data_IF_156894614626
#
_entry.id   IF_156894614626
#
_cell.length_a   1.000
_cell.length_b   1.000
_cell.length_c   1.000
_cell.angle_alpha   90.00
_cell.angle_beta   90.00
_cell.angle_gamma   90.00
#
_symmetry.space_group_name_H-M   'P 1'
#
loop_
_entity.id
_entity.type
_entity.pdbx_description
1 polymer ?
#
# COMPACT_ATOMS: atom_id res chain seq x y z
N UNK A 1 -78.77 25.47 -4.09
CA UNK A 1 -77.89 24.32 -3.70
C UNK A 1 -77.55 24.40 -2.40
N UNK A 2 -77.65 23.28 -1.70
CA UNK A 2 -77.87 22.78 -0.59
C UNK A 2 -75.95 22.99 0.12
N UNK A 3 -76.73 23.48 1.64
CA UNK A 3 -75.12 23.35 2.42
C UNK A 3 -74.93 21.75 2.63
N UNK A 4 -75.45 21.12 2.77
CA UNK A 4 -75.56 19.77 2.72
C UNK A 4 -74.65 19.30 1.87
N UNK A 5 -74.53 19.32 0.56
CA UNK A 5 -73.63 19.23 -0.64
C UNK A 5 -72.11 19.83 -0.61
N UNK A 6 -71.78 21.09 -0.21
CA UNK A 6 -70.50 21.48 0.28
C UNK A 6 -69.91 20.71 1.65
N UNK A 7 -70.91 20.38 2.33
CA UNK A 7 -70.23 19.56 3.33
C UNK A 7 -69.99 18.39 3.03
N UNK A 8 -70.66 17.63 2.36
CA UNK A 8 -69.98 16.85 1.95
C UNK A 8 -68.81 16.46 0.87
N UNK A 9 -68.69 17.51 0.47
CA UNK A 9 -67.27 17.79 -0.57
C UNK A 9 -66.53 18.19 0.36
N UNK A 10 -66.66 18.77 1.40
CA UNK A 10 -65.57 19.54 2.65
C UNK A 10 -65.16 18.34 3.24
N UNK A 11 -65.93 17.34 3.72
CA UNK A 11 -65.83 16.10 4.42
C UNK A 11 -64.71 14.54 3.36
N UNK A 12 -65.04 14.95 2.17
CA UNK A 12 -64.42 14.26 1.19
C UNK A 12 -62.67 15.02 1.17
N UNK A 13 -62.85 16.26 0.92
CA UNK A 13 -61.00 16.67 1.02
C UNK A 13 -60.39 16.41 2.07
N UNK A 14 -61.33 16.63 3.59
CA UNK A 14 -60.65 16.51 5.10
C UNK A 14 -60.20 14.96 4.86
N UNK A 15 -61.00 13.69 4.42
CA UNK A 15 -60.54 12.25 4.34
C UNK A 15 -59.19 12.55 3.74
N UNK A 16 -59.64 12.70 2.55
CA UNK A 16 -58.14 12.56 1.64
C UNK A 16 -56.83 13.36 1.88
N UNK A 17 -57.08 14.67 3.14
CA UNK A 17 -55.69 15.44 3.24
C UNK A 17 -55.44 14.33 4.62
N UNK A 18 -56.38 13.81 5.40
CA UNK A 18 -56.01 13.21 6.52
C UNK A 18 -55.57 11.47 5.74
N UNK A 19 -55.74 11.10 5.05
CA UNK A 19 -55.02 9.82 4.17
C UNK A 19 -54.05 10.07 3.74
N UNK A 20 -53.60 10.84 2.91
CA UNK A 20 -52.58 12.02 2.51
C UNK A 20 -51.16 11.94 3.78
N UNK A 21 -51.63 12.55 4.68
CA UNK A 21 -50.48 12.92 5.79
C UNK A 21 -50.19 11.45 6.28
N UNK A 22 -51.13 10.70 6.49
CA UNK A 22 -51.14 9.10 7.16
C UNK A 22 -50.09 8.35 6.68
N UNK A 23 -50.06 8.13 5.14
CA UNK A 23 -49.54 7.76 4.19
C UNK A 23 -47.96 8.13 3.99
N UNK A 24 -47.78 9.52 3.99
CA UNK A 24 -46.45 10.18 4.24
C UNK A 24 -45.19 9.88 5.46
N UNK A 25 -46.05 10.05 6.69
CA UNK A 25 -45.76 9.10 7.65
C UNK A 25 -45.06 8.15 7.53
N UNK A 26 -45.89 7.28 6.61
CA UNK A 26 -45.79 5.65 6.73
C UNK A 26 -44.60 5.62 5.43
N UNK A 27 -44.83 6.18 4.86
CA UNK A 27 -43.42 6.32 3.42
C UNK A 27 -41.83 6.79 4.65
N UNK A 28 -41.98 7.62 5.27
CA UNK A 28 -41.10 8.10 5.97
C UNK A 28 -40.60 7.05 7.01
N UNK A 29 -41.42 6.21 7.57
CA UNK A 29 -40.95 5.17 8.68
C UNK A 29 -40.40 4.18 7.90
N UNK A 30 -40.73 4.23 6.44
CA UNK A 30 -40.73 2.59 6.08
C UNK A 30 -39.10 3.16 5.20
N UNK A 31 -39.06 4.71 5.00
CA UNK A 31 -37.62 4.77 4.22
C UNK A 31 -36.44 4.71 5.36
N UNK A 32 -36.82 4.89 6.94
CA UNK A 32 -35.98 4.89 7.74
C UNK A 32 -35.64 3.59 8.26
N UNK A 33 -36.10 2.83 8.20
CA UNK A 33 -36.32 1.46 8.60
C UNK A 33 -35.35 0.43 7.27
N UNK A 34 -35.94 1.06 5.97
CA UNK A 34 -34.65 0.63 4.85
C UNK A 34 -33.33 1.22 5.16
N UNK A 35 -33.34 2.44 5.59
CA UNK A 35 -31.71 3.45 6.06
C UNK A 35 -31.11 2.35 7.12
N UNK A 36 -31.99 1.94 8.09
CA UNK A 36 -31.24 1.62 9.28
C UNK A 36 -30.96 -0.23 9.34
N UNK A 37 -31.82 -0.30 8.29
CA UNK A 37 -31.97 -2.14 8.02
C UNK A 37 -30.49 -2.50 6.91
N UNK A 38 -30.72 -1.67 6.14
CA UNK A 38 -29.75 -1.75 4.65
C UNK A 38 -28.31 -2.15 5.19
N UNK A 39 -27.30 -1.65 5.78
CA UNK A 39 -25.97 -1.62 6.45
C UNK A 39 -25.74 -3.07 6.63
N UNK A 40 -26.79 -3.33 7.82
CA UNK A 40 -27.10 -4.92 8.12
C UNK A 40 -27.50 -6.25 7.01
N UNK A 41 -28.39 -5.92 6.27
CA UNK A 41 -28.57 -7.08 5.29
C UNK A 41 -26.94 -6.78 4.47
N UNK A 42 -26.66 -5.81 4.14
CA UNK A 42 -25.44 -5.60 2.96
C UNK A 42 -24.18 -6.61 3.54
N UNK A 43 -23.98 -5.90 4.78
CA UNK A 43 -22.78 -6.81 5.58
C UNK A 43 -23.15 -8.40 5.70
N UNK A 44 -24.57 -8.85 5.12
CA UNK A 44 -23.83 -10.44 5.34
C UNK A 44 -24.26 -10.75 4.33
N UNK A 45 -24.69 -10.10 3.02
CA UNK A 45 -24.70 -10.78 1.93
C UNK A 45 -23.25 -10.71 0.83
N UNK A 46 -22.40 -9.48 1.77
CA UNK A 46 -21.17 -8.93 1.22
C UNK A 46 -20.18 -10.12 1.75
N UNK A 47 -19.98 -11.28 2.65
CA UNK A 47 -19.56 -11.91 3.27
C UNK A 47 -18.90 -12.79 2.04
N UNK A 48 -17.64 -11.79 1.08
CA UNK A 48 -16.78 -12.81 0.28
C UNK A 48 -16.03 -13.62 1.35
N UNK A 49 -15.61 -14.87 1.21
CA UNK A 49 -14.24 -15.62 2.06
C UNK A 49 -13.10 -14.55 1.15
N UNK A 50 -12.67 -14.51 2.57
CA UNK A 50 -11.20 -13.23 2.50
C UNK A 50 -10.25 -14.92 1.20
N UNK A 51 -9.82 -13.86 0.36
CA UNK A 51 -9.14 -14.59 -0.84
C UNK A 51 -7.37 -14.25 -0.45
N UNK A 52 -6.10 -15.22 -0.92
CA UNK A 52 -5.33 -15.44 -0.67
C UNK A 52 -4.75 -13.48 -0.56
N UNK A 53 -5.34 -12.73 -1.61
CA UNK A 53 -5.21 -11.40 -1.84
C UNK A 53 -5.04 -10.53 -0.66
N UNK A 54 -6.41 -11.05 0.24
CA UNK A 54 -7.26 -9.78 1.12
C UNK A 54 -6.21 -10.14 2.24
N UNK A 55 -5.55 -11.31 2.54
CA UNK A 55 -4.67 -11.82 3.59
C UNK A 55 -3.01 -10.99 3.20
N UNK A 56 -2.96 -11.15 1.88
CA UNK A 56 -1.78 -10.56 1.92
C UNK A 56 -1.76 -8.72 2.27
N UNK A 57 -3.02 -8.53 1.96
CA UNK A 57 -2.90 -7.27 1.82
C UNK A 57 -3.62 -6.30 3.13
N UNK A 58 -4.29 -7.19 3.98
CA UNK A 58 -4.35 -6.90 5.72
C UNK A 58 -3.02 -7.01 6.33
N UNK A 59 -2.36 -8.16 5.94
CA UNK A 59 -1.72 -8.15 6.87
C UNK A 59 0.18 -6.98 6.75
N UNK A 60 -0.36 -6.30 4.82
CA UNK A 60 0.80 -5.30 4.89
C UNK A 60 0.18 -3.89 5.47
N UNK A 61 -1.32 -3.75 5.88
CA UNK A 61 -1.52 -2.45 6.12
C UNK A 61 -1.70 -2.26 7.51
N UNK A 62 -1.64 -3.51 8.77
CA UNK A 62 -0.96 -3.53 9.56
C UNK A 62 0.12 -3.29 9.87
N UNK A 63 1.47 -3.53 9.05
CA UNK A 63 2.61 -3.41 9.51
C UNK A 63 3.05 -1.66 8.47
N UNK A 64 2.32 -1.04 7.54
CA UNK A 64 2.41 0.15 7.15
C UNK A 64 1.77 1.44 7.90
N UNK A 65 0.32 1.32 8.91
CA UNK A 65 -0.42 2.45 9.16
C UNK A 65 0.82 3.11 10.29
N UNK A 66 1.69 2.40 11.03
CA UNK A 66 2.16 4.00 11.74
C UNK A 66 2.94 4.30 10.67
N UNK A 67 3.71 4.57 9.74
CA UNK A 67 4.48 5.35 8.27
C UNK A 67 2.89 6.48 7.83
N UNK A 68 1.68 5.57 7.67
CA UNK A 68 1.29 6.26 6.94
C UNK A 68 0.70 8.02 7.68
N UNK A 69 0.88 7.69 9.63
CA UNK A 69 0.41 8.65 9.89
C UNK A 69 1.70 9.75 10.07
N UNK A 70 2.99 9.24 9.76
CA UNK A 70 4.30 9.79 9.75
C UNK A 70 4.17 10.36 8.24
N UNK A 71 3.44 9.81 7.33
CA UNK A 71 3.33 10.81 6.32
C UNK A 71 2.46 11.65 6.03
N UNK A 72 1.28 11.38 7.38
CA UNK A 72 0.52 13.04 6.96
C UNK A 72 1.09 14.14 7.71
N UNK A 73 2.41 13.70 8.21
CA UNK A 73 2.88 14.90 9.41
C UNK A 73 4.07 15.06 8.00
N UNK A 74 4.36 14.89 7.20
CA UNK A 74 5.39 14.67 6.09
C UNK A 74 6.79 14.25 6.59
N UNK A 75 6.68 13.59 7.57
CA UNK A 75 8.10 12.85 8.21
C UNK A 75 8.74 11.71 7.49
N UNK A 76 6.92 10.46 6.39
CA UNK A 76 7.38 9.41 5.78
C UNK A 76 7.24 9.46 4.40
N UNK A 77 7.76 8.74 3.52
CA UNK A 77 6.88 8.09 2.26
C UNK A 77 6.78 7.09 2.14
N UNK A 78 5.27 6.90 1.82
CA UNK A 78 4.74 5.09 1.42
C UNK A 78 4.43 4.86 0.30
N UNK A 79 5.37 3.66 -0.16
CA UNK A 79 5.02 3.24 -1.60
C UNK A 79 4.61 2.17 -2.12
N UNK A 80 3.17 1.68 -1.82
CA UNK A 80 2.76 0.30 -2.16
C UNK A 80 2.65 -0.16 -3.59
N UNK A 81 3.20 -1.21 -3.57
CA UNK A 81 3.69 -2.10 -4.79
C UNK A 81 2.99 -2.87 -5.35
N UNK A 82 1.77 -2.95 -6.17
CA UNK A 82 0.81 -4.23 -6.49
C UNK A 82 1.56 -4.91 -6.76
N UNK A 83 2.25 -5.00 -7.66
CA UNK A 83 3.00 -5.53 -8.83
C UNK A 83 4.25 -5.12 -8.66
N UNK A 84 5.51 -6.44 -8.90
CA UNK A 84 7.12 -6.11 -9.28
C UNK A 84 7.13 -5.22 -10.54
N UNK A 85 6.23 -5.25 -11.25
CA UNK A 85 5.66 -5.11 -13.18
C UNK A 85 5.60 -3.30 -12.93
N UNK A 86 4.80 -3.18 -12.21
CA UNK A 86 4.03 -1.32 -11.91
C UNK A 86 5.22 -0.13 -12.05
N UNK A 87 6.63 -0.99 -12.25
CA UNK A 87 7.22 0.55 -12.97
C UNK A 87 7.43 1.37 -13.16
N UNK A 88 6.30 1.22 -14.07
CA UNK A 88 5.92 2.13 -15.18
C UNK A 88 4.62 2.77 -15.09
N UNK A 89 4.45 4.11 -14.94
CA UNK A 89 3.54 4.50 -15.47
C UNK A 89 2.88 5.56 -14.43
N UNK A 90 3.17 6.78 -13.93
CA UNK A 90 1.92 7.92 -13.45
C UNK A 90 2.20 8.21 -11.99
N UNK A 91 2.51 7.30 -11.39
CA UNK A 91 2.83 7.52 -9.86
C UNK A 91 3.85 8.67 -9.29
N UNK A 92 3.92 9.47 -9.31
CA UNK A 92 4.78 10.58 -8.79
C UNK A 92 5.92 9.81 -7.84
N UNK A 93 6.29 8.61 -8.06
CA UNK A 93 6.22 7.79 -6.83
C UNK A 93 8.14 8.44 -6.67
N UNK A 94 8.31 8.82 -4.85
CA UNK A 94 9.37 9.33 -4.41
C UNK A 94 10.43 8.00 -4.77
N UNK A 95 11.43 7.83 -4.97
CA UNK A 95 12.45 6.98 -4.97
C UNK A 95 13.36 6.64 -3.86
N UNK A 96 12.74 5.56 -2.87
CA UNK A 96 13.40 5.32 -1.81
C UNK A 96 15.14 5.00 -1.93
N UNK A 97 15.42 6.30 -0.88
CA UNK A 97 17.13 6.51 -1.46
C UNK A 97 17.52 6.32 -0.14
N UNK A 98 18.84 5.54 0.51
CA UNK A 98 19.30 5.88 1.47
C UNK A 98 20.89 5.97 1.20
N UNK A 99 21.67 6.61 2.40
CA UNK A 99 22.90 7.17 2.12
C UNK A 99 23.11 8.30 3.64
N UNK A 100 24.24 8.57 3.62
CA UNK A 100 25.25 8.96 4.85
C UNK A 100 26.12 9.66 4.12
N UNK A 101 26.47 10.57 2.36
CA UNK A 101 27.15 11.35 1.84
C UNK A 101 28.73 10.73 1.34
N UNK A 102 28.64 9.34 2.28
CA UNK A 102 29.92 8.81 1.38
C UNK A 102 29.79 7.28 0.55
N UNK A 103 28.37 6.72 0.62
CA UNK A 103 27.55 5.62 0.11
C UNK A 103 26.57 6.03 0.06
N UNK A 104 25.54 5.83 -1.03
CA UNK A 104 24.16 5.80 -1.07
C UNK A 104 23.76 4.74 -2.07
N UNK A 105 22.11 4.54 -1.95
CA UNK A 105 22.15 3.05 -2.38
C UNK A 105 20.46 3.37 -2.78
N UNK A 106 19.78 3.51 -3.68
CA UNK A 106 18.34 3.39 -4.43
C UNK A 106 17.72 2.15 -3.79
N UNK A 107 16.27 2.19 -3.06
CA UNK A 107 15.90 0.41 -2.71
C UNK A 107 15.22 -0.11 -3.42
N UNK A 108 16.12 -0.40 -4.40
CA UNK A 108 14.81 -1.11 -5.90
C UNK A 108 15.65 -1.89 -6.26
N UNK A 109 14.68 -2.63 -7.46
CA UNK A 109 15.75 -4.25 -7.78
C UNK A 109 16.81 -3.89 -8.38
N UNK A 110 18.03 -4.70 -8.68
CA UNK A 110 19.16 -4.84 -9.04
C UNK A 110 19.52 -3.36 -9.06
N UNK A 111 19.51 -2.76 -7.85
CA UNK A 111 20.15 -0.82 -7.92
C UNK A 111 21.59 -0.96 -7.68
N UNK A 112 22.57 0.04 -8.13
CA UNK A 112 23.99 -0.07 -8.01
C UNK A 112 24.04 0.90 -6.62
N UNK A 113 25.16 0.74 -5.68
CA UNK A 113 25.23 1.19 -4.62
C UNK A 113 26.15 2.78 -5.55
N UNK A 114 26.03 3.59 -4.95
CA UNK A 114 27.01 4.53 -5.70
C UNK A 114 27.74 5.50 -4.23
N UNK A 115 29.32 5.55 -4.84
CA UNK A 115 29.81 6.04 -3.64
C UNK A 115 30.76 7.26 -3.80
N UNK A 116 30.88 7.89 -2.93
CA UNK A 116 31.38 9.37 -3.23
C UNK A 116 32.60 9.31 -3.81
N UNK A 117 33.23 10.17 -4.83
CA UNK A 117 34.01 10.26 -5.93
C UNK A 117 34.95 11.30 -4.55
N UNK A 118 36.41 10.97 -4.18
CA UNK A 118 37.47 12.16 -3.85
C UNK A 118 36.83 13.55 -4.04
N UNK A 119 37.27 13.77 -4.85
CA UNK A 119 37.03 15.45 -5.76
C UNK A 119 35.70 15.83 -5.91
N UNK A 120 34.71 14.80 -5.80
CA UNK A 120 33.25 15.21 -6.11
C UNK A 120 32.43 15.65 -4.45
N UNK A 121 31.85 16.50 -4.93
CA UNK A 121 30.59 16.86 -3.92
C UNK A 121 29.14 16.31 -4.07
N UNK A 122 29.08 14.83 -4.70
CA UNK A 122 28.08 13.76 -4.83
C UNK A 122 28.31 12.46 -4.98
N UNK A 123 27.38 11.65 -5.13
CA UNK A 123 27.39 10.54 -5.01
C UNK A 123 27.52 10.07 -6.36
N UNK A 124 28.59 10.15 -7.35
CA UNK A 124 28.30 9.66 -8.29
C UNK A 124 29.20 9.17 -9.20
N UNK A 125 29.88 7.63 -8.40
CA UNK A 125 30.68 6.90 -9.02
C UNK A 125 29.59 6.02 -8.33
N UNK A 126 29.06 4.74 -9.19
CA UNK A 126 28.55 3.44 -9.49
C UNK A 126 29.48 2.21 -9.10
N UNK A 127 29.32 1.50 -8.32
CA UNK A 127 30.26 0.18 -8.43
C UNK A 127 29.99 -0.93 -9.28
N UNK A 128 28.20 -0.59 -9.94
CA UNK A 128 28.01 -1.97 -10.98
C UNK A 128 27.91 -3.03 -9.91
N UNK A 129 27.66 -3.13 -8.54
CA UNK A 129 26.74 -4.07 -7.87
C UNK A 129 26.30 -3.86 -6.83
N UNK A 130 25.53 -4.62 -6.19
CA UNK A 130 23.93 -4.69 -5.62
C UNK A 130 23.92 -5.28 -3.93
N UNK A 131 24.54 -5.06 -3.12
CA UNK A 131 24.66 -5.75 -1.49
C UNK A 131 23.50 -5.89 -1.43
N UNK A 132 22.27 -5.75 -2.06
CA UNK A 132 20.73 -6.25 -1.32
C UNK A 132 20.64 -7.68 -1.34
N UNK A 133 20.01 -8.39 -0.63
CA UNK A 133 19.73 -9.85 -0.08
C UNK A 133 18.09 -9.44 -0.60
N UNK A 134 17.48 -9.85 -1.33
CA UNK A 134 16.12 -10.37 -1.62
C UNK A 134 15.51 -11.31 -1.34
N UNK A 135 14.72 -11.75 -0.50
CA UNK A 135 13.65 -12.94 -0.37
C UNK A 135 13.45 -13.13 -1.69
N UNK A 136 13.03 -14.30 -1.93
CA UNK A 136 11.98 -15.33 -2.77
C UNK A 136 11.28 -16.15 -2.40
N UNK A 137 10.39 -16.02 -2.45
CA UNK A 137 9.50 -16.75 -2.01
C UNK A 137 7.81 -17.15 -3.31
N UNK A 138 7.64 -18.68 -3.38
CA UNK A 138 6.25 -18.94 -4.36
C UNK A 138 4.79 -18.05 -3.73
N UNK A 139 4.08 -17.92 -4.59
CA UNK A 139 2.90 -17.40 -3.92
C UNK A 139 2.60 -15.76 -4.63
N UNK A 140 1.52 -15.39 -4.29
CA UNK A 140 0.87 -14.29 -4.62
C UNK A 140 1.24 -13.16 -3.19
N UNK A 141 2.07 -12.10 -3.55
CA UNK A 141 3.02 -11.16 -2.72
C UNK A 141 2.07 -9.58 -3.23
N UNK A 142 2.29 -9.20 -1.75
CA UNK A 142 1.83 -7.57 -2.04
C UNK A 142 3.09 -6.73 -0.98
N UNK A 143 3.49 -5.86 -1.58
CA UNK A 143 5.00 -4.97 -1.51
C UNK A 143 4.83 -3.62 -0.81
N UNK A 144 5.18 -3.34 0.15
CA UNK A 144 5.75 -1.93 -0.03
C UNK A 144 7.07 -1.45 0.38
N UNK A 145 7.01 -0.07 0.69
CA UNK A 145 8.39 0.58 1.16
C UNK A 145 7.91 1.78 1.64
N UNK A 146 8.41 2.04 2.81
CA UNK A 146 8.01 2.97 3.49
C UNK A 146 9.84 3.40 3.88
N UNK A 147 9.84 5.42 3.12
CA UNK A 147 10.84 5.69 3.89
C UNK A 147 10.67 6.66 4.83
N UNK A 148 11.37 6.38 6.25
CA UNK A 148 11.60 7.59 7.27
C UNK A 148 12.75 8.60 7.19
N UNK A 149 12.71 10.26 6.45
CA UNK A 149 13.01 11.15 6.51
C UNK A 149 14.22 11.31 7.71
N UNK A 150 13.37 11.47 8.82
CA UNK A 150 14.44 12.10 9.89
C UNK A 150 15.72 11.14 10.45
N UNK A 151 15.29 9.83 10.52
CA UNK A 151 15.76 8.64 10.65
C UNK A 151 16.83 8.25 9.49
N UNK A 152 16.62 8.55 8.12
CA UNK A 152 16.91 8.14 6.84
C UNK A 152 16.92 6.43 6.61
N UNK A 153 16.07 5.94 7.20
CA UNK A 153 15.68 4.43 7.55
C UNK A 153 14.63 4.56 6.09
N UNK A 154 15.09 3.06 5.38
CA UNK A 154 14.31 2.83 4.69
C UNK A 154 13.66 1.39 5.13
N UNK A 155 12.27 1.44 4.79
CA UNK A 155 11.56 -0.11 5.73
C UNK A 155 10.60 -0.93 4.93
N UNK A 156 11.16 -2.03 4.10
CA UNK A 156 10.52 -2.67 3.04
C UNK A 156 9.99 -4.25 3.75
N UNK A 157 8.25 -4.16 3.16
CA UNK A 157 7.01 -5.20 4.12
C UNK A 157 7.19 -5.94 2.74
N UNK A 158 6.89 -7.48 3.16
CA UNK A 158 6.26 -8.39 2.28
C UNK A 158 5.43 -9.10 2.65
N UNK A 159 4.14 -9.03 2.10
CA UNK A 159 3.59 -10.61 2.92
C UNK A 159 2.59 -11.48 1.67
N UNK A 160 2.78 -12.52 1.95
CA UNK A 160 2.57 -13.37 1.00
C UNK A 160 0.90 -14.07 1.16
N UNK A 161 0.25 -14.19 0.08
CA UNK A 161 -1.18 -14.77 0.40
C UNK A 161 -0.86 -16.32 1.55
N UNK A 162 0.07 -16.82 1.31
CA UNK A 162 0.21 -18.02 2.08
C UNK A 162 0.57 -17.65 3.49
N UNK A 163 0.44 -16.36 3.85
CA UNK A 163 0.65 -16.31 5.47
C UNK A 163 2.07 -15.50 5.51
N UNK A 164 3.21 -16.17 4.98
CA UNK A 164 4.32 -15.78 5.17
C UNK A 164 4.53 -14.11 4.86
N UNK A 165 5.42 -13.62 6.34
CA UNK A 165 5.49 -12.46 6.58
C UNK A 165 7.30 -11.83 6.48
N UNK A 166 7.50 -11.13 5.79
CA UNK A 166 9.18 -10.52 5.51
C UNK A 166 8.88 -9.20 6.39
N UNK A 167 9.78 -8.74 6.85
CA UNK A 167 10.18 -7.43 7.01
C UNK A 167 11.94 -7.08 6.43
N UNK A 168 12.49 -5.67 5.73
CA UNK A 168 13.70 -5.27 6.04
C UNK A 168 13.64 -3.81 6.28
N UNK A 169 14.74 -3.65 6.79
CA UNK A 169 14.99 -2.42 7.45
C UNK A 169 16.49 -2.11 6.78
N UNK A 170 16.88 -1.11 6.12
CA UNK A 170 18.00 -0.88 5.36
C UNK A 170 18.26 0.52 5.58
N UNK A 171 19.47 0.50 5.86
CA UNK A 171 19.98 2.06 6.32
C UNK A 171 21.13 1.57 6.44
N UNK A 172 21.79 3.46 5.82
CA UNK A 172 23.60 3.44 6.03
C UNK A 172 24.03 4.17 7.55
N UNK A 173 24.70 3.34 8.04
CA UNK A 173 25.53 4.08 9.30
C UNK A 173 25.75 5.08 9.37
N UNK A 174 25.57 6.44 10.39
CA UNK A 174 25.80 7.81 9.91
C UNK A 174 27.58 7.66 10.37
N UNK A 175 27.89 7.22 11.57
CA UNK A 175 29.86 7.28 11.66
C UNK A 175 30.27 6.54 11.62
N UNK A 176 30.19 5.08 11.14
CA UNK A 176 30.67 4.21 10.16
C UNK A 176 30.83 4.57 8.38
N UNK A 177 31.50 5.51 7.82
CA UNK A 177 31.31 5.74 6.51
C UNK A 177 30.97 4.46 5.33
N UNK A 178 31.81 3.71 5.19
CA UNK A 178 31.69 2.41 4.67
C UNK A 178 30.80 1.24 4.76
N UNK A 179 30.16 1.66 5.97
CA UNK A 179 28.82 0.28 6.09
C UNK A 179 27.30 0.53 5.91
N UNK A 180 26.52 -0.44 5.33
CA UNK A 180 25.39 -0.27 4.75
C UNK A 180 24.80 -1.74 5.82
N UNK A 181 23.85 -1.25 6.42
CA UNK A 181 22.90 -2.36 6.68
C UNK A 181 21.70 -2.52 6.58
N UNK A 182 21.43 -3.82 6.44
CA UNK A 182 20.16 -4.82 6.15
C UNK A 182 19.83 -5.63 7.06
N UNK A 183 18.73 -5.07 7.83
CA UNK A 183 18.28 -6.36 8.69
C UNK A 183 16.93 -6.79 8.26
N UNK A 184 17.00 -8.29 8.09
CA UNK A 184 15.99 -8.88 7.71
C UNK A 184 15.11 -10.09 9.04
N UNK A 185 13.61 -9.52 9.07
CA UNK A 185 12.58 -10.71 9.92
C UNK A 185 11.91 -11.11 9.01
N UNK A 186 12.05 -12.44 9.40
CA UNK A 186 10.77 -12.98 8.24
C UNK A 186 10.27 -13.76 9.75
N UNK A 187 8.81 -14.18 9.35
CA UNK A 187 7.96 -15.10 10.41
C UNK A 187 6.89 -15.70 9.35
N UNK A 188 7.29 -16.99 9.69
CA UNK A 188 5.98 -17.69 9.32
C UNK A 188 4.91 -18.01 10.37
N UNK A 189 3.86 -17.61 10.01
CA UNK A 189 2.78 -18.26 11.04
C UNK A 189 2.19 -19.36 10.90
N UNK A 190 2.30 -19.94 10.17
CA UNK A 190 1.98 -21.09 9.58
C UNK A 190 2.24 -22.50 9.84
N UNK A 191 1.48 -23.46 10.34
CA UNK A 191 1.89 -24.77 10.83
C UNK A 191 2.68 -25.53 9.67
N UNK A 192 3.03 -25.40 8.34
CA UNK A 192 3.14 -26.12 7.23
C UNK A 192 5.00 -24.98 6.97
N UNK A 193 5.82 -25.56 6.68
CA UNK A 193 7.01 -25.40 6.13
C UNK A 193 6.99 -24.83 4.88
N UNK A 194 7.80 -23.38 4.83
CA UNK A 194 7.73 -22.44 3.29
C UNK A 194 9.00 -22.68 3.34
N UNK A 195 9.43 -23.24 1.40
CA UNK A 195 10.95 -23.01 1.32
C UNK A 195 11.32 -21.70 0.94
N UNK A 196 12.08 -20.80 1.36
CA UNK A 196 12.40 -19.52 0.58
C UNK A 196 13.86 -19.08 0.34
N UNK A 197 13.82 -18.73 -1.06
CA UNK A 197 15.00 -18.56 -1.33
C UNK A 197 16.17 -17.46 -0.97
N UNK A 198 17.29 -17.15 -0.78
CA UNK A 198 18.18 -15.46 -0.33
C UNK A 198 18.66 -15.72 -1.79
N UNK A 199 18.53 -14.58 -2.60
CA UNK A 199 19.46 -14.14 -3.47
C UNK A 199 19.89 -12.83 -3.43
N UNK A 200 21.38 -13.31 -3.61
CA UNK A 200 22.11 -11.52 -3.93
C UNK A 200 21.87 -10.86 -5.68
N UNK A 201 20.92 -9.48 -5.47
CA UNK A 201 20.69 -9.28 -6.76
C UNK A 201 22.20 -8.55 -7.67
N UNK A 202 22.60 -9.40 -7.74
CA UNK A 202 23.84 -8.96 -8.92
C UNK A 202 23.06 -8.16 -10.16
N UNK A 203 23.71 -7.26 -9.85
CA UNK A 203 23.47 -6.59 -11.60
C UNK A 203 23.67 -7.43 -13.02
N UNK A 204 23.82 -8.12 -13.47
CA UNK A 204 25.11 -8.79 -14.08
C UNK A 204 25.55 -7.78 -15.60
N UNK A 205 27.00 -7.40 -15.33
CA UNK A 205 27.50 -7.06 -16.03
C UNK A 205 27.22 -6.99 -17.75
N UNK A 206 26.71 -8.11 -17.90
CA UNK A 206 26.59 -8.41 -19.82
C UNK A 206 25.10 -7.37 -19.97
N UNK A 207 24.27 -6.90 -19.27
CA UNK A 207 23.20 -6.20 -19.12
C UNK A 207 22.90 -4.79 -19.48
N UNK A 208 24.50 -4.69 -18.54
CA UNK A 208 24.80 -2.93 -18.33
C UNK A 208 24.94 -2.80 -19.77
N UNK A 209 26.06 -3.54 -20.67
CA UNK A 209 26.29 -3.29 -21.72
C UNK A 209 25.78 -3.55 -22.95
N UNK A 210 24.48 -3.77 -22.86
CA UNK A 210 23.05 -3.68 -23.73
C UNK A 210 22.55 -2.86 -23.68
N UNK A 211 21.98 -2.36 -22.22
CA UNK A 211 21.48 -1.22 -21.87
C UNK A 211 22.10 0.18 -22.46
N UNK A 212 23.23 0.18 -22.02
CA UNK A 212 24.28 1.62 -22.43
C UNK A 212 24.80 1.73 -24.31
N UNK A 213 24.39 0.42 -24.88
CA UNK A 213 23.97 0.91 -26.51
C UNK A 213 22.94 1.48 -26.70
N UNK A 214 21.61 0.51 -25.92
CA UNK A 214 20.40 1.24 -26.47
C UNK A 214 20.64 3.14 -26.17
N UNK A 215 21.07 3.65 -25.30
CA UNK A 215 21.14 5.08 -25.08
C UNK A 215 22.24 6.14 -26.10
N UNK A 216 22.83 5.21 -27.02
CA UNK A 216 23.55 5.70 -27.78
C UNK A 216 23.38 5.75 -28.99
N UNK A 217 21.98 5.31 -29.67
CA UNK A 217 21.22 5.53 -30.61
C UNK A 217 20.12 6.40 -30.60
#
# INVERSE_FOLDING_TARGET
MGIIDTLKKWKRLIENYLMYRRSYFFLIIVLVLMLYLYPSFHEVYEKKQPTDTDHAERCLDDHITPYDLESLEGNANVRRLHNWKDSNEEDNSYLPWIGNGHLGLAVLPRSSVYIKHPDAKSLSLPIGWSPLIVPIAHGTKREAVATHFPSGIVSRYQCYGSGLYLSHLIYSHRSRKEVLIQEMKIANPTAAPIVLTLDIQVRSPDKLLQEAKHRIL
#
